data_IF_703558948503
#
_entry.id   IF_703558948503
#
_cell.length_a   1.000
_cell.length_b   1.000
_cell.length_c   1.000
_cell.angle_alpha   90.00
_cell.angle_beta   90.00
_cell.angle_gamma   90.00
#
_symmetry.space_group_name_H-M   'P 1'
#
loop_
_entity.id
_entity.type
_entity.pdbx_description
1 polymer ?
#
# COMPACT_ATOMS: atom_id res chain seq x y z
N UNK A 1 -7.90 -6.15 -14.18
CA UNK A 1 -7.24 -6.36 -13.06
C UNK A 1 -7.41 -7.68 -12.28
N UNK A 2 -6.05 -7.87 -11.74
CA UNK A 2 -6.27 -8.79 -10.71
C UNK A 2 -7.05 -8.29 -9.53
N UNK A 3 -8.07 -9.50 -9.26
CA UNK A 3 -9.12 -9.43 -8.40
C UNK A 3 -8.32 -9.28 -6.59
N UNK A 4 -9.15 -8.18 -6.09
CA UNK A 4 -8.66 -7.41 -4.90
C UNK A 4 -8.70 -8.31 -4.08
N UNK A 5 -7.44 -9.07 -2.98
CA UNK A 5 -7.20 -9.83 -1.98
C UNK A 5 -8.69 -9.53 -1.02
N UNK A 6 -9.34 -10.60 -0.66
CA UNK A 6 -10.10 -10.67 0.21
C UNK A 6 -10.11 -9.87 1.99
N UNK A 7 -8.90 -9.47 1.82
CA UNK A 7 -7.97 -9.13 2.98
C UNK A 7 -8.15 -7.11 3.10
N UNK A 8 -8.56 -7.10 1.95
CA UNK A 8 -9.26 -5.03 1.10
C UNK A 8 -10.46 -5.07 0.84
N UNK A 9 -11.29 -6.09 1.18
CA UNK A 9 -13.18 -6.18 0.91
C UNK A 9 -13.53 -4.79 1.74
N UNK A 10 -13.40 -4.38 2.86
CA UNK A 10 -13.86 -2.96 3.59
C UNK A 10 -13.82 -1.99 2.91
N UNK A 11 -12.80 -2.23 2.31
CA UNK A 11 -12.40 -0.30 1.58
C UNK A 11 -13.10 -0.33 -0.01
N UNK A 12 -14.48 -1.22 -0.26
CA UNK A 12 -15.50 -0.89 -1.26
C UNK A 12 -14.30 -0.04 -2.66
N UNK A 13 -13.46 -0.87 -2.63
CA UNK A 13 -12.53 -0.41 -4.10
C UNK A 13 -13.79 -0.55 -5.22
N UNK A 14 -13.75 0.81 -6.01
CA UNK A 14 -14.79 0.53 -7.60
C UNK A 14 -13.73 0.35 -8.53
N UNK A 15 -13.65 -0.50 -9.05
CA UNK A 15 -12.55 -0.59 -10.21
C UNK A 15 -13.29 -0.01 -11.20
N UNK A 16 -12.68 0.86 -12.35
CA UNK A 16 -12.78 1.86 -13.38
C UNK A 16 -13.31 0.74 -14.54
N UNK A 17 -14.52 0.86 -15.33
CA UNK A 17 -15.17 0.15 -16.05
C UNK A 17 -15.02 0.71 -17.77
N UNK A 18 -14.70 2.20 -17.68
CA UNK A 18 -14.55 2.61 -18.24
C UNK A 18 -15.72 3.70 -19.12
N UNK A 19 -16.68 3.69 -17.88
CA UNK A 19 -17.96 4.55 -18.37
C UNK A 19 -18.03 5.94 -18.16
N UNK A 20 -17.01 6.14 -17.80
CA UNK A 20 -16.35 7.80 -18.02
C UNK A 20 -15.46 8.41 -18.76
N UNK A 21 -14.94 9.52 -19.27
CA UNK A 21 -13.79 9.80 -19.40
C UNK A 21 -12.87 10.63 -18.34
N UNK A 22 -12.22 10.27 -17.62
CA UNK A 22 -11.24 10.94 -16.20
C UNK A 22 -10.91 12.64 -16.68
N UNK A 23 -11.83 13.94 -16.05
CA UNK A 23 -11.13 14.79 -16.72
C UNK A 23 -9.77 15.31 -15.79
N UNK A 24 -9.49 14.57 -14.49
CA UNK A 24 -8.31 14.77 -14.04
C UNK A 24 -7.91 13.35 -13.26
N UNK A 25 -6.41 13.05 -13.41
CA UNK A 25 -6.22 11.46 -13.36
C UNK A 25 -4.95 11.80 -12.27
N UNK A 26 -5.36 11.03 -11.06
CA UNK A 26 -4.11 11.32 -9.79
C UNK A 26 -3.84 9.87 -9.49
N UNK A 27 -2.37 10.13 -9.54
CA UNK A 27 -1.68 8.78 -9.30
C UNK A 27 -1.28 8.51 -8.23
N UNK A 28 -1.54 7.41 -7.28
CA UNK A 28 -0.69 7.61 -6.06
C UNK A 28 -0.18 6.48 -5.13
N UNK A 29 1.01 6.37 -4.48
CA UNK A 29 2.20 5.85 -4.02
C UNK A 29 2.39 4.81 -5.78
N UNK A 30 2.54 5.50 -6.72
CA UNK A 30 3.10 4.89 -7.96
C UNK A 30 4.83 5.53 -8.49
N UNK A 31 5.89 5.07 -7.94
CA UNK A 31 6.87 5.57 -8.55
C UNK A 31 7.65 5.98 -9.87
N UNK A 32 6.66 4.91 -11.02
CA UNK A 32 6.93 5.11 -12.31
C UNK A 32 5.97 4.50 -13.20
N UNK A 33 5.56 4.80 -14.33
CA UNK A 33 4.62 4.31 -15.13
C UNK A 33 4.98 3.02 -15.47
N UNK A 34 5.67 1.98 -15.45
CA UNK A 34 6.13 0.63 -15.58
C UNK A 34 5.18 -0.01 -14.40
N UNK A 35 4.67 0.73 -13.55
CA UNK A 35 4.02 -0.26 -12.18
C UNK A 35 2.29 0.15 -12.78
N UNK A 36 1.94 1.10 -13.11
CA UNK A 36 0.68 0.92 -13.72
C UNK A 36 0.20 -0.68 -14.25
N UNK A 37 0.94 -1.42 -14.28
CA UNK A 37 0.44 -2.87 -15.50
C UNK A 37 0.13 -2.78 -16.63
N UNK A 38 -0.45 -3.67 -17.11
CA UNK A 38 -0.97 -4.12 -18.67
C UNK A 38 -2.38 -4.29 -18.86
N UNK A 39 -2.90 -3.78 -17.73
CA UNK A 39 -4.25 -4.27 -18.18
C UNK A 39 -5.52 -2.89 -17.29
N UNK A 40 -6.91 -3.33 -18.77
CA UNK A 40 -7.93 -1.90 -18.21
C UNK A 40 -7.70 -0.87 -19.19
N UNK A 41 -6.51 -1.07 -19.86
CA UNK A 41 -6.76 0.80 -20.86
C UNK A 41 -6.19 1.36 -19.44
N UNK A 42 -5.53 1.17 -18.69
CA UNK A 42 -4.42 2.13 -17.63
C UNK A 42 -3.87 2.76 -18.37
N UNK A 43 -2.88 2.28 -19.42
CA UNK A 43 -1.91 3.13 -19.69
C UNK A 43 -2.27 4.20 -20.57
N UNK A 44 -3.41 4.19 -21.48
CA UNK A 44 -4.30 5.27 -22.18
C UNK A 44 -4.04 6.89 -20.87
N UNK A 45 -4.40 6.21 -19.73
CA UNK A 45 -4.00 7.19 -18.32
C UNK A 45 -3.04 7.41 -17.81
N UNK A 46 -1.68 6.43 -18.35
CA UNK A 46 -1.11 6.53 -17.38
C UNK A 46 0.17 7.45 -17.85
N UNK A 47 -0.07 7.55 -19.21
CA UNK A 47 0.88 8.75 -20.15
C UNK A 47 0.36 10.19 -20.18
N UNK A 48 -0.78 10.46 -19.06
CA UNK A 48 -1.55 11.35 -18.93
C UNK A 48 -1.92 11.75 -17.55
N UNK A 49 -1.18 11.60 -16.79
CA UNK A 49 -1.40 11.73 -15.32
C UNK A 49 -1.18 13.11 -14.67
N UNK A 50 -1.82 13.73 -14.31
CA UNK A 50 -2.32 15.33 -13.37
C UNK A 50 -1.45 16.18 -12.59
N UNK A 51 -1.47 14.52 -11.84
CA UNK A 51 -0.98 14.64 -10.04
C UNK A 51 -0.44 13.34 -10.02
N UNK A 52 0.47 13.34 -9.39
CA UNK A 52 0.95 12.42 -8.77
C UNK A 52 1.42 12.61 -7.14
N UNK A 53 1.25 11.58 -6.46
CA UNK A 53 1.78 11.39 -4.84
C UNK A 53 2.05 10.63 -4.38
N UNK A 54 3.31 10.96 -4.08
CA UNK A 54 4.37 9.42 -3.53
C UNK A 54 4.89 9.84 -2.55
N UNK A 55 5.42 8.60 -2.06
CA UNK A 55 6.81 8.54 -0.99
C UNK A 55 7.98 7.92 -1.51
N UNK A 56 8.16 7.70 -2.71
CA UNK A 56 9.08 6.94 -3.23
C UNK A 56 10.59 8.05 -3.35
N UNK A 57 11.22 7.92 -3.03
CA UNK A 57 12.92 8.59 -3.55
C UNK A 57 13.40 8.07 -5.01
N UNK A 58 12.79 7.20 -5.59
CA UNK A 58 13.14 6.80 -6.64
C UNK A 58 12.14 7.24 -7.88
N UNK A 59 11.08 8.10 -7.92
CA UNK A 59 9.71 8.62 -8.14
C UNK A 59 10.20 9.03 -9.88
N UNK A 60 9.94 8.70 -10.62
CA UNK A 60 10.40 9.49 -12.05
C UNK A 60 10.23 10.60 -12.22
N UNK A 61 9.24 11.16 -11.69
CA UNK A 61 8.68 12.50 -11.95
C UNK A 61 7.67 12.41 -13.30
N UNK A 62 6.86 11.33 -13.63
CA UNK A 62 6.29 11.34 -14.78
C UNK A 62 4.70 11.70 -15.16
N UNK A 63 4.35 12.48 -13.90
CA UNK A 63 3.28 12.91 -13.92
C UNK A 63 3.62 14.79 -14.20
N UNK A 64 2.25 14.98 -14.99
CA UNK A 64 2.42 16.91 -14.91
C UNK A 64 2.76 17.52 -14.04
N UNK A 65 2.24 17.43 -12.37
CA UNK A 65 2.51 18.02 -11.14
C UNK A 65 2.66 17.04 -10.31
N UNK A 66 3.74 17.12 -9.53
CA UNK A 66 4.77 15.92 -8.98
C UNK A 66 4.63 16.15 -7.37
N UNK A 67 4.33 15.83 -6.13
CA UNK A 67 4.24 15.24 -4.93
C UNK A 67 4.83 14.38 -4.39
N UNK A 68 6.03 14.93 -4.16
CA UNK A 68 6.90 13.30 -3.72
C UNK A 68 7.75 13.85 -2.15
N UNK A 69 7.85 13.31 -0.60
CA UNK A 69 8.21 13.44 0.41
C UNK A 69 8.43 12.07 0.72
N UNK A 70 9.97 11.90 0.50
CA UNK A 70 10.96 10.76 0.19
C UNK A 70 11.17 10.41 2.03
N UNK A 71 10.37 11.32 2.98
CA UNK A 71 10.87 11.36 4.43
C UNK A 71 9.57 10.73 5.09
N UNK A 72 8.63 10.26 4.21
CA UNK A 72 7.11 10.27 4.74
C UNK A 72 7.39 8.69 4.64
N UNK A 73 6.87 7.60 5.41
CA UNK A 73 6.96 6.08 5.49
C UNK A 73 5.95 5.43 4.38
N UNK A 74 4.46 6.72 4.00
CA UNK A 74 3.71 6.01 2.78
C UNK A 74 3.40 7.36 2.16
N UNK A 75 2.81 6.82 1.42
CA UNK A 75 2.22 8.23 0.62
C UNK A 75 0.47 8.27 1.44
N UNK A 76 0.30 7.01 2.06
CA UNK A 76 -0.97 7.68 3.33
C UNK A 76 -0.90 8.54 3.80
N UNK A 77 0.25 8.78 4.69
CA UNK A 77 0.73 9.63 5.82
C UNK A 77 0.67 10.80 4.80
N UNK A 78 1.13 10.96 3.55
CA UNK A 78 0.80 12.40 3.43
C UNK A 78 -0.38 12.92 3.10
N UNK A 79 -1.40 11.75 2.54
CA UNK A 79 -2.78 12.28 2.75
C UNK A 79 -3.66 12.24 3.51
N UNK A 80 -3.16 11.69 4.78
CA UNK A 80 -3.77 12.33 6.17
C UNK A 80 -3.69 13.68 6.42
N UNK A 81 -2.75 14.54 5.77
CA UNK A 81 -2.06 16.08 5.90
C UNK A 81 -3.34 16.76 4.81
N UNK A 82 -3.50 16.16 3.88
CA UNK A 82 -3.93 17.10 2.14
C UNK A 82 -5.20 16.59 2.36
N UNK A 83 -5.66 15.48 3.12
CA UNK A 83 -7.50 15.77 2.75
C UNK A 83 -8.24 16.15 3.77
N UNK A 84 -7.66 16.69 4.62
CA UNK A 84 -8.29 17.90 5.57
C UNK A 84 -8.22 19.08 5.23
N UNK A 85 -6.51 19.63 4.89
CA UNK A 85 -6.81 20.86 3.78
C UNK A 85 -7.24 21.21 2.47
N UNK A 86 -8.09 20.37 2.10
CA UNK A 86 -8.55 20.20 0.95
C UNK A 86 -10.26 20.37 1.91
N UNK A 87 -10.84 20.81 2.62
CA UNK A 87 -11.64 20.37 3.14
C UNK A 87 -12.58 19.59 3.86
N UNK A 88 -12.19 18.37 3.53
CA UNK A 88 -12.75 16.94 3.74
C UNK A 88 -12.03 16.38 4.78
N UNK A 89 -13.58 16.05 5.58
CA UNK A 89 -13.08 15.05 6.42
C UNK A 89 -12.73 14.07 6.83
N UNK A 90 -11.86 13.42 7.57
CA UNK A 90 -11.43 11.81 7.81
C UNK A 90 -12.35 11.20 8.28
N UNK A 91 -13.35 10.44 7.52
CA UNK A 91 -14.31 9.47 8.37
C UNK A 91 -13.96 8.12 8.42
N UNK A 92 -14.16 7.70 9.11
CA UNK A 92 -13.65 6.42 9.75
C UNK A 92 -12.87 5.12 8.46
N UNK A 93 -14.14 5.23 7.47
CA UNK A 93 -13.87 4.48 6.04
C UNK A 93 -12.47 5.23 5.73
N UNK A 94 -12.19 6.65 5.30
CA UNK A 94 -11.14 6.98 4.90
C UNK A 94 -10.21 6.63 6.07
N UNK A 95 -10.24 6.82 7.27
CA UNK A 95 -9.37 6.46 8.10
C UNK A 95 -8.81 5.09 8.06
N UNK A 96 -9.30 4.43 7.89
CA UNK A 96 -8.95 2.97 7.87
C UNK A 96 -8.59 2.21 6.66
N UNK A 97 -8.79 3.01 5.35
CA UNK A 97 -8.15 3.45 4.47
C UNK A 97 -6.58 3.56 4.56
N UNK A 98 -6.37 4.64 4.68
CA UNK A 98 -5.03 5.58 5.34
C UNK A 98 -4.48 4.71 6.05
N UNK A 99 -5.42 4.30 7.15
CA UNK A 99 -4.31 3.21 7.93
C UNK A 99 -3.83 2.34 7.70
N UNK A 100 -4.58 1.83 6.44
CA UNK A 100 -4.13 0.30 5.75
C UNK A 100 -2.61 0.90 5.53
N UNK A 101 -2.71 1.96 4.41
CA UNK A 101 -1.09 1.93 3.57
C UNK A 101 -0.35 2.53 4.69
N UNK A 102 -0.59 2.90 5.84
CA UNK A 102 0.64 3.65 7.12
C UNK A 102 1.42 2.30 7.53
N UNK A 103 0.15 1.31 7.73
CA UNK A 103 0.62 0.22 8.36
C UNK A 103 1.18 -1.12 7.39
N UNK A 104 0.88 -1.03 6.41
CA UNK A 104 1.06 -1.94 5.10
C UNK A 104 2.82 -1.52 4.92
N UNK A 105 3.13 -0.30 4.19
CA UNK A 105 4.33 0.30 4.15
C UNK A 105 5.34 0.22 5.30
N UNK A 106 4.91 0.51 6.61
CA UNK A 106 5.73 0.66 7.77
C UNK A 106 6.05 -1.23 8.57
N UNK A 107 5.54 -2.16 8.22
CA UNK A 107 5.20 -3.39 8.45
C UNK A 107 4.60 -3.21 9.98
N UNK A 108 3.45 -2.80 10.04
CA UNK A 108 2.94 -2.33 11.18
C UNK A 108 3.86 -1.46 12.46
N UNK A 109 4.50 -0.83 11.48
CA UNK A 109 5.60 0.04 12.68
C UNK A 109 6.66 -0.73 12.96
N UNK A 110 7.05 -1.79 12.03
CA UNK A 110 8.22 -2.22 12.77
C UNK A 110 9.71 -1.73 11.92
N UNK A 111 9.47 -1.16 10.54
CA UNK A 111 10.37 -1.53 9.73
C UNK A 111 10.91 0.12 9.69
N UNK A 112 12.18 0.42 9.60
CA UNK A 112 13.09 1.53 9.89
C UNK A 112 13.07 2.79 9.27
N UNK A 113 11.72 2.77 8.51
CA UNK A 113 10.81 4.16 8.00
C UNK A 113 10.10 4.49 8.06
N UNK A 114 9.82 3.76 9.71
CA UNK A 114 8.80 4.49 10.52
C UNK A 114 9.44 5.63 11.55
N UNK A 115 8.81 6.57 11.23
CA UNK A 115 9.22 8.14 11.93
C UNK A 115 8.49 8.40 12.72
N UNK A 116 8.54 9.44 13.73
CA UNK A 116 7.54 10.95 14.58
C UNK A 116 6.67 10.41 14.38
N UNK A 117 6.35 11.02 12.70
CA UNK A 117 5.31 11.49 11.95
C UNK A 117 4.19 10.64 11.43
N UNK A 118 4.90 9.45 11.61
CA UNK A 118 4.34 8.13 11.18
C UNK A 118 3.13 7.87 11.90
N UNK A 119 3.76 7.87 13.37
CA UNK A 119 3.06 7.56 14.69
C UNK A 119 1.86 8.79 14.69
N UNK A 120 2.75 9.96 14.43
CA UNK A 120 1.68 10.95 14.55
C UNK A 120 0.44 10.62 13.45
N UNK A 121 0.13 10.64 12.34
CA UNK A 121 -0.53 10.38 11.21
C UNK A 121 -1.54 9.19 12.00
N UNK A 122 -1.02 7.90 12.21
CA UNK A 122 -1.62 6.54 12.93
C UNK A 122 -2.66 7.35 14.17
N UNK A 123 -2.29 8.02 14.96
CA UNK A 123 -2.54 8.63 16.04
C UNK A 123 -4.26 9.39 15.42
N UNK A 124 -3.56 10.58 14.81
CA UNK A 124 -5.13 11.11 13.94
C UNK A 124 -6.01 10.50 13.23
N UNK A 125 -5.78 9.19 12.49
CA UNK A 125 -6.39 8.45 11.92
C UNK A 125 -7.53 7.18 12.64
N UNK A 126 -6.55 7.22 14.29
CA UNK A 126 -7.26 6.96 14.85
C UNK A 126 -8.41 7.33 15.98
N UNK A 127 -8.06 8.59 16.01
CA UNK A 127 -9.03 9.61 16.52
C UNK A 127 -10.06 9.95 15.63
N UNK A 128 -9.66 9.69 14.41
CA UNK A 128 -11.07 10.29 13.15
C UNK A 128 -11.84 8.14 12.61
N UNK A 129 -11.50 7.47 13.74
CA UNK A 129 -12.34 5.96 13.72
C UNK A 129 -11.59 4.91 13.14
N UNK A 130 -10.35 4.84 12.78
CA UNK A 130 -10.02 3.65 12.35
C UNK A 130 -9.36 2.56 13.43
N UNK A 131 -10.51 1.58 12.92
CA UNK A 131 -10.67 0.43 14.06
C UNK A 131 -9.55 -0.41 13.58
N UNK A 132 -8.79 0.14 14.38
CA UNK A 132 -6.99 -0.51 14.21
C UNK A 132 -6.81 -1.93 14.73
N UNK A 133 -7.56 -2.72 15.92
CA UNK A 133 -7.62 -3.78 15.75
C UNK A 133 -8.24 -4.55 15.02
N UNK A 134 -9.54 -4.45 14.57
CA UNK A 134 -9.38 -5.85 13.05
C UNK A 134 -8.75 -5.24 11.90
N UNK A 135 -8.09 -4.26 11.74
CA UNK A 135 -7.44 -3.79 10.60
C UNK A 135 -6.08 -4.62 10.68
N UNK A 136 -5.39 -4.80 12.05
CA UNK A 136 -4.46 -5.45 12.22
C UNK A 136 -4.48 -6.54 12.23
N UNK A 137 -5.66 -7.38 12.77
CA UNK A 137 -5.70 -8.84 12.29
C UNK A 137 -5.90 -8.91 11.31
N UNK A 138 -6.30 -8.49 10.42
CA UNK A 138 -7.22 -8.86 9.10
C UNK A 138 -6.11 -8.65 8.30
N UNK A 139 -4.84 -7.66 8.29
CA UNK A 139 -3.76 -7.07 7.45
C UNK A 139 -2.33 -8.20 7.99
N UNK A 140 -2.05 -8.70 9.27
CA UNK A 140 -1.01 -8.97 9.83
C UNK A 140 -1.07 -10.55 10.60
N UNK A 141 -2.05 -10.85 10.93
CA UNK A 141 -2.43 -12.03 11.67
C UNK A 141 -2.80 -12.82 11.01
N UNK A 142 -4.26 -12.70 10.24
CA UNK A 142 -5.23 -13.65 9.72
C UNK A 142 -4.07 -14.37 8.09
N UNK A 143 -4.37 -15.98 8.58
CA UNK A 143 -3.84 -16.41 7.59
C UNK A 143 -4.63 -17.53 6.51
N UNK A 144 -4.63 -17.72 5.07
CA UNK A 144 -5.37 -18.86 5.19
C UNK A 144 -4.45 -20.43 4.95
N UNK A 145 -4.82 -21.40 5.09
CA UNK A 145 -4.53 -22.37 5.26
C UNK A 145 -3.59 -22.96 4.36
N UNK A 146 -3.93 -22.06 2.97
CA UNK A 146 -2.27 -22.36 1.88
C UNK A 146 -1.74 -21.52 2.30
N UNK A 147 -1.35 -20.60 2.81
CA UNK A 147 -0.43 -19.76 3.25
C UNK A 147 0.21 -20.54 4.32
N UNK A 148 -0.14 -21.23 5.23
CA UNK A 148 0.59 -21.72 6.29
C UNK A 148 0.80 -23.12 6.23
N UNK A 149 0.36 -23.64 4.54
CA UNK A 149 1.23 -24.77 4.50
C UNK A 149 2.44 -24.47 3.19
N UNK A 150 2.54 -23.65 2.44
CA UNK A 150 3.17 -23.08 1.34
C UNK A 150 4.74 -22.32 2.79
N UNK A 151 3.88 -21.89 4.00
CA UNK A 151 5.16 -21.35 4.95
C UNK A 151 5.71 -22.62 5.39
N UNK A 152 5.23 -23.52 6.10
CA UNK A 152 5.37 -25.01 6.35
C UNK A 152 6.22 -25.84 5.33
N UNK A 153 6.40 -25.62 4.08
CA UNK A 153 6.77 -26.58 2.84
C UNK A 153 8.25 -25.71 3.03
N UNK A 154 8.18 -24.03 2.98
CA UNK A 154 9.14 -23.23 3.18
C UNK A 154 10.51 -23.61 4.20
N UNK A 155 9.73 -23.76 5.50
CA UNK A 155 10.75 -23.86 6.70
C UNK A 155 11.00 -25.54 6.56
N UNK A 156 10.36 -26.27 5.96
CA UNK A 156 10.85 -27.99 5.76
C UNK A 156 12.06 -28.01 4.73
N UNK A 157 12.01 -26.73 3.53
CA UNK A 157 13.10 -26.61 2.81
C UNK A 157 14.14 -26.02 3.31
N UNK A 158 14.32 -25.55 4.46
CA UNK A 158 15.25 -24.48 4.72
C UNK A 158 16.29 -25.72 5.49
N UNK A 159 17.58 -24.62 4.26
CA UNK A 159 19.09 -25.63 4.53
C UNK A 159 20.01 -24.32 4.80
N UNK A 160 20.86 -24.45 5.68
CA UNK A 160 22.40 -23.97 6.37
C UNK A 160 23.50 -23.64 5.93
N UNK A 161 23.97 -23.33 5.45
CA UNK A 161 25.46 -23.13 4.73
C UNK A 161 26.61 -22.53 4.98
N UNK A 162 27.74 -22.24 5.31
CA UNK A 162 28.99 -21.15 5.81
C UNK A 162 28.52 -21.16 7.27
N UNK A 163 28.94 -22.22 8.55
CA UNK A 163 28.40 -22.16 9.67
C UNK A 163 27.23 -21.38 9.81
N UNK A 164 25.99 -21.70 9.64
CA UNK A 164 25.15 -20.71 9.58
C UNK A 164 24.78 -19.40 9.43
N UNK A 165 25.97 -19.14 8.64
CA UNK A 165 26.07 -17.86 7.87
C UNK A 165 25.17 -17.37 6.77
N UNK A 166 24.32 -18.39 5.99
CA UNK A 166 23.64 -18.65 4.76
C UNK A 166 22.20 -19.25 5.00
N UNK A 167 21.12 -19.17 4.63
CA UNK A 167 19.92 -20.17 4.63
C UNK A 167 19.72 -19.28 3.36
N UNK A 168 19.59 -21.25 2.98
CA UNK A 168 18.79 -21.45 1.89
C UNK A 168 17.07 -21.86 1.55
N UNK A 169 15.93 -21.00 1.09
CA UNK A 169 14.33 -21.78 1.19
C UNK A 169 14.57 -22.17 -0.33
N UNK A 170 14.46 -23.25 -0.80
CA UNK A 170 13.72 -23.45 -2.25
C UNK A 170 12.22 -23.89 -2.30
N UNK A 171 11.66 -23.24 -3.02
CA UNK A 171 9.88 -23.62 -3.34
C UNK A 171 9.93 -23.69 -5.20
N UNK A 172 9.86 -24.90 -5.27
CA UNK A 172 9.32 -25.80 -6.75
C UNK A 172 8.15 -25.87 -7.12
N UNK A 173 7.35 -25.50 -7.96
CA UNK A 173 6.46 -24.93 -8.65
C UNK A 173 5.98 -26.89 -8.16
N UNK A 174 4.95 -27.44 -8.29
CA UNK A 174 4.42 -28.77 -8.30
C UNK A 174 3.61 -28.60 -9.57
#
# INVERSE_FOLDING_TARGET
SDPIPAMYDYMQITVYDGSFTPAFVVAVDVAGIQLFGDHNNIQDYAEHVDLCIDHHGSNSGYAYETLVDDHAAAAAELLTELIPQMGVELTPEIAACLYTGVATDTGCFRFTNTTANTHLAAAKLIEAGADVEKLNERLFECRSHARIQAEKMALESLEFYYEDRCALICLTWI
#
